data_IF_264542491780
#
_entry.id   IF_264542491780
#
_cell.length_a   1.000
_cell.length_b   1.000
_cell.length_c   1.000
_cell.angle_alpha   90.00
_cell.angle_beta   90.00
_cell.angle_gamma   90.00
#
_symmetry.space_group_name_H-M   'P 1'
#
loop_
_entity.id
_entity.type
_entity.pdbx_description
1 polymer ?
#
# COMPACT_ATOMS: atom_id res chain seq x y z
N UNK A 1 -22.16 -28.64 -47.72
CA UNK A 1 -20.68 -28.20 -47.03
C UNK A 1 -21.18 -27.47 -46.25
N UNK A 2 -21.22 -28.39 -44.73
CA UNK A 2 -21.64 -27.83 -43.59
C UNK A 2 -19.98 -26.73 -43.16
N UNK A 3 -19.69 -26.07 -42.84
CA UNK A 3 -18.64 -25.18 -42.22
C UNK A 3 -19.20 -25.44 -40.64
N UNK A 4 -18.31 -26.52 -40.18
CA UNK A 4 -18.06 -26.64 -38.55
C UNK A 4 -17.34 -24.98 -38.21
N UNK A 5 -18.06 -24.30 -37.25
CA UNK A 5 -17.99 -23.08 -36.59
C UNK A 5 -17.38 -23.90 -35.35
N UNK A 6 -15.69 -24.33 -34.96
CA UNK A 6 -15.21 -24.31 -33.91
C UNK A 6 -15.21 -22.74 -33.21
N UNK A 7 -16.31 -23.07 -31.82
CA UNK A 7 -16.17 -21.83 -30.90
C UNK A 7 -15.36 -22.23 -29.87
N UNK A 8 -13.83 -22.31 -30.32
CA UNK A 8 -13.08 -22.28 -29.37
C UNK A 8 -12.96 -21.27 -28.51
N UNK A 9 -14.06 -21.50 -27.08
CA UNK A 9 -13.91 -20.98 -25.66
C UNK A 9 -12.71 -21.06 -24.94
N UNK A 10 -11.97 -20.07 -25.23
CA UNK A 10 -10.52 -19.93 -24.01
C UNK A 10 -10.91 -19.85 -23.41
N UNK A 11 -11.59 -20.54 -22.42
CA UNK A 11 -11.56 -20.02 -20.61
C UNK A 11 -10.62 -19.80 -20.20
N UNK A 12 -11.07 -18.60 -19.76
CA UNK A 12 -9.47 -17.57 -19.24
C UNK A 12 -9.45 -18.25 -17.97
N UNK A 13 -8.20 -19.01 -17.77
CA UNK A 13 -7.50 -19.81 -16.25
C UNK A 13 -6.67 -18.90 -15.97
N UNK A 14 -7.20 -18.73 -14.36
CA UNK A 14 -6.22 -17.72 -13.42
C UNK A 14 -5.05 -18.69 -14.01
N UNK A 15 -3.72 -17.62 -13.53
CA UNK A 15 -2.60 -17.94 -13.75
C UNK A 15 -1.62 -16.77 -12.96
N UNK A 16 -0.46 -18.05 -12.51
CA UNK A 16 1.05 -17.22 -11.81
C UNK A 16 1.92 -17.65 -12.94
N UNK A 17 2.30 -16.74 -13.65
CA UNK A 17 3.74 -16.29 -13.97
C UNK A 17 4.61 -15.81 -12.90
N UNK A 18 5.85 -16.53 -13.12
CA UNK A 18 6.97 -15.96 -12.18
C UNK A 18 8.31 -16.05 -12.96
N UNK A 19 9.29 -15.22 -13.20
CA UNK A 19 10.18 -14.84 -14.01
C UNK A 19 11.24 -14.51 -12.79
N UNK A 20 13.02 -14.81 -13.08
CA UNK A 20 14.03 -14.17 -12.55
C UNK A 20 14.44 -13.28 -12.99
N UNK A 21 14.31 -12.06 -12.39
CA UNK A 21 14.75 -10.76 -12.72
C UNK A 21 16.85 -10.79 -12.28
N UNK A 22 16.76 -10.83 -11.24
CA UNK A 22 18.08 -10.52 -10.88
C UNK A 22 18.53 -11.58 -9.64
N UNK A 23 20.23 -11.11 -9.32
CA UNK A 23 20.44 -11.33 -7.61
C UNK A 23 20.84 -10.58 -6.68
N UNK A 24 20.34 -10.36 -5.37
CA UNK A 24 20.65 -9.34 -4.99
C UNK A 24 21.66 -9.99 -3.57
N UNK A 25 23.18 -9.90 -3.27
CA UNK A 25 23.03 -10.19 -2.26
C UNK A 25 23.03 -12.17 -1.75
N UNK A 26 23.18 -12.91 -3.23
CA UNK A 26 22.87 -13.74 -3.05
C UNK A 26 21.53 -14.62 -2.50
N UNK A 27 20.79 -13.80 -2.80
CA UNK A 27 18.98 -13.52 -2.90
C UNK A 27 18.63 -13.84 -4.19
N UNK A 28 17.87 -14.44 -5.00
CA UNK A 28 17.05 -14.55 -5.89
C UNK A 28 16.13 -13.82 -6.00
N UNK A 29 15.98 -12.79 -6.59
CA UNK A 29 14.58 -11.76 -7.22
C UNK A 29 13.76 -12.07 -8.13
N UNK A 30 12.43 -12.24 -8.23
CA UNK A 30 11.56 -12.87 -8.92
C UNK A 30 10.98 -11.73 -8.84
N UNK A 31 9.88 -11.84 -10.29
CA UNK A 31 8.63 -10.85 -10.85
C UNK A 31 7.91 -11.77 -10.44
N UNK A 32 6.29 -11.90 -9.98
CA UNK A 32 5.49 -12.40 -9.83
C UNK A 32 4.02 -11.82 -10.51
N UNK A 33 2.95 -12.37 -11.20
CA UNK A 33 2.47 -12.09 -12.02
C UNK A 33 1.24 -12.89 -12.13
N UNK A 34 -0.27 -12.08 -11.68
CA UNK A 34 -1.31 -12.84 -11.40
C UNK A 34 -2.55 -12.34 -12.63
N UNK A 35 -2.94 -13.09 -12.68
CA UNK A 35 -4.09 -12.89 -13.62
C UNK A 35 -5.30 -13.88 -13.63
N UNK A 36 -6.36 -12.98 -13.31
CA UNK A 36 -7.97 -14.00 -12.77
C UNK A 36 -8.66 -14.11 -14.18
N UNK A 37 -9.30 -14.52 -14.17
CA UNK A 37 -10.29 -15.28 -14.99
C UNK A 37 -11.53 -13.74 -15.84
N UNK A 38 -11.14 -12.98 -15.24
CA UNK A 38 -11.52 -11.31 -15.54
C UNK A 38 -10.31 -10.79 -16.34
N UNK A 39 -9.34 -10.89 -16.41
CA UNK A 39 -8.19 -10.54 -16.66
C UNK A 39 -7.68 -8.90 -16.27
N UNK A 40 -8.34 -9.06 -14.82
CA UNK A 40 -7.29 -8.13 -13.86
C UNK A 40 -6.07 -8.88 -14.12
N UNK A 41 -4.96 -7.93 -13.84
CA UNK A 41 -3.52 -8.78 -13.83
C UNK A 41 -2.67 -7.69 -12.39
N UNK A 42 -2.23 -8.20 -11.94
CA UNK A 42 -1.37 -7.79 -10.71
C UNK A 42 0.23 -8.49 -10.87
N UNK A 43 1.34 -7.21 -10.86
CA UNK A 43 2.40 -8.15 -10.88
C UNK A 43 3.47 -7.40 -10.04
N UNK A 44 4.08 -7.67 -9.21
CA UNK A 44 4.89 -7.71 -7.98
C UNK A 44 6.83 -8.40 -7.71
N UNK A 45 7.14 -7.38 -7.07
CA UNK A 45 9.02 -8.25 -7.06
C UNK A 45 8.94 -9.02 -5.18
N UNK A 46 9.51 -10.12 -5.01
CA UNK A 46 9.82 -10.37 -3.79
C UNK A 46 10.59 -9.41 -3.33
N UNK A 47 10.99 -8.44 -3.92
CA UNK A 47 12.15 -7.27 -3.20
C UNK A 47 11.32 -6.25 -2.93
N UNK A 48 10.96 -6.04 -1.61
CA UNK A 48 10.11 -5.01 -1.21
C UNK A 48 8.76 -5.43 -1.38
N UNK A 49 8.51 -6.44 -1.48
CA UNK A 49 7.04 -6.98 -2.01
C UNK A 49 6.50 -5.60 -2.63
N UNK A 50 7.13 -4.86 -3.91
CA UNK A 50 6.73 -3.88 -4.98
C UNK A 50 5.86 -4.22 -5.49
N UNK A 51 4.72 -3.94 -5.95
CA UNK A 51 3.85 -3.84 -6.64
C UNK A 51 4.08 -3.23 -7.71
N UNK A 52 4.19 -3.83 -8.91
CA UNK A 52 4.93 -3.27 -10.00
C UNK A 52 3.60 -2.38 -10.97
N UNK A 53 3.05 -3.01 -10.72
CA UNK A 53 1.58 -3.08 -12.27
C UNK A 53 0.09 -3.92 -11.53
N UNK A 54 -0.52 -2.56 -11.08
CA UNK A 54 -2.21 -3.24 -11.17
C UNK A 54 -2.86 -2.76 -12.66
N UNK A 55 -3.17 -3.59 -13.34
CA UNK A 55 -3.97 -3.45 -14.53
C UNK A 55 -5.44 -3.56 -14.57
N UNK A 56 -6.09 -3.00 -14.85
CA UNK A 56 -7.72 -2.96 -14.78
C UNK A 56 -7.56 -2.88 -16.33
N UNK A 57 -8.63 -3.99 -17.22
CA UNK A 57 -9.26 -3.95 -18.41
C UNK A 57 -10.36 -2.89 -18.41
N UNK A 58 -10.47 -2.47 -19.58
CA UNK A 58 -11.20 -1.13 -19.94
C UNK A 58 -12.91 -2.20 -19.96
N UNK A 59 -12.91 -3.22 -20.01
CA UNK A 59 -14.31 -3.65 -19.80
C UNK A 59 -13.58 -5.43 -19.93
N UNK A 60 -14.81 -5.95 -19.38
CA UNK A 60 -14.20 -7.77 -18.84
C UNK A 60 -13.44 -8.65 -20.15
N UNK A 61 -13.93 -8.24 -21.23
CA UNK A 61 -13.62 -8.50 -22.99
C UNK A 61 -12.63 -7.82 -23.64
N UNK A 62 -12.10 -7.10 -23.11
CA UNK A 62 -10.95 -6.04 -23.37
C UNK A 62 -9.63 -6.81 -23.52
N UNK A 63 -8.69 -7.00 -24.44
CA UNK A 63 -7.26 -6.34 -24.49
C UNK A 63 -6.60 -5.68 -23.56
N UNK A 64 -7.03 -4.31 -23.70
CA UNK A 64 -6.76 -2.95 -23.73
C UNK A 64 -6.73 -3.00 -21.79
N UNK A 65 -5.79 -2.64 -21.62
CA UNK A 65 -5.86 -2.14 -20.10
C UNK A 65 -5.39 -1.23 -19.75
N UNK A 66 -5.64 -0.83 -18.50
CA UNK A 66 -4.85 0.96 -17.65
C UNK A 66 -4.16 0.17 -16.75
N UNK A 67 -2.92 0.86 -16.50
CA UNK A 67 -2.24 0.51 -15.45
C UNK A 67 -2.57 1.71 -14.15
N UNK A 68 -3.05 1.71 -13.36
CA UNK A 68 -3.63 2.39 -12.04
C UNK A 68 -2.58 3.29 -11.03
N UNK A 69 -1.45 2.11 -10.69
CA UNK A 69 -0.17 2.27 -9.99
C UNK A 69 0.76 3.28 -11.25
N UNK A 70 1.44 4.29 -10.03
CA UNK A 70 2.66 4.69 -10.32
C UNK A 70 3.85 3.33 -10.33
N UNK A 71 5.12 3.72 -10.65
CA UNK A 71 5.95 2.81 -10.57
C UNK A 71 7.07 3.39 -11.74
N UNK A 72 8.02 2.33 -11.51
CA UNK A 72 9.30 2.79 -12.62
C UNK A 72 9.55 1.46 -13.59
N UNK A 73 10.05 2.00 -14.46
CA UNK A 73 10.16 0.91 -15.90
C UNK A 73 10.68 -0.20 -15.65
N UNK A 74 12.05 0.03 -15.17
CA UNK A 74 13.19 -0.52 -15.01
C UNK A 74 13.16 -1.53 -13.32
N UNK A 75 13.50 -2.74 -12.94
CA UNK A 75 13.53 -3.22 -11.60
C UNK A 75 15.02 -2.36 -10.67
N UNK A 76 15.86 -1.82 -11.47
CA UNK A 76 17.01 -1.67 -10.89
C UNK A 76 16.98 -0.09 -10.04
N UNK A 77 15.88 0.39 -10.60
CA UNK A 77 15.04 2.24 -10.24
C UNK A 77 14.30 1.68 -9.00
N UNK A 78 13.55 0.23 -8.45
CA UNK A 78 13.25 0.25 -6.84
C UNK A 78 14.42 -0.16 -6.12
N UNK A 79 15.01 -0.83 -6.40
CA UNK A 79 16.56 -0.41 -5.45
C UNK A 79 17.11 0.95 -4.97
N UNK A 80 16.90 1.62 -6.08
CA UNK A 80 17.17 3.09 -5.33
C UNK A 80 15.66 3.49 -4.77
N UNK A 81 15.06 3.35 -5.02
CA UNK A 81 13.70 4.13 -4.68
C UNK A 81 13.58 4.78 -2.92
N UNK A 82 13.10 5.76 -3.43
CA UNK A 82 13.11 6.88 -1.95
C UNK A 82 11.85 7.19 -1.44
N UNK A 83 11.08 7.04 -2.49
CA UNK A 83 9.49 7.62 -2.53
C UNK A 83 8.67 6.25 -2.04
N UNK A 84 9.12 5.15 -1.75
CA UNK A 84 8.41 3.96 -1.03
C UNK A 84 7.29 3.44 -1.95
N UNK A 85 7.48 4.03 -3.47
CA UNK A 85 6.63 3.25 -4.84
C UNK A 85 6.04 1.96 -4.54
N UNK A 86 4.75 1.55 -3.71
CA UNK A 86 3.96 0.81 -3.71
C UNK A 86 5.11 -0.56 -3.02
N UNK A 87 5.64 -0.43 -2.22
CA UNK A 87 6.33 -1.54 -1.27
C UNK A 87 5.66 -1.68 -0.17
N UNK A 88 6.29 -2.86 0.35
CA UNK A 88 5.70 -3.26 1.94
C UNK A 88 6.27 -2.21 3.00
N UNK A 89 5.94 -1.78 3.61
CA UNK A 89 6.20 -0.65 4.80
C UNK A 89 6.28 -1.31 6.39
N UNK A 90 7.26 -1.45 6.66
CA UNK A 90 7.50 -2.00 7.91
C UNK A 90 9.29 -1.93 8.84
N UNK A 91 9.33 -2.26 10.12
CA UNK A 91 8.66 -2.34 10.71
C UNK A 91 7.09 -1.75 11.06
N UNK A 92 7.93 -0.36 11.33
CA UNK A 92 6.99 0.61 11.46
C UNK A 92 6.55 1.21 10.43
N UNK A 93 4.84 1.67 9.78
CA UNK A 93 5.06 2.87 9.17
C UNK A 93 4.65 4.48 9.63
N UNK A 94 5.07 5.10 8.77
CA UNK A 94 5.06 6.62 9.41
C UNK A 94 5.90 6.79 10.13
N UNK A 95 6.12 8.24 10.88
CA UNK A 95 7.19 8.14 11.86
C UNK A 95 7.08 8.01 13.11
N UNK A 96 8.54 8.36 13.71
CA UNK A 96 8.87 7.94 14.69
C UNK A 96 9.52 8.85 15.57
N UNK A 97 9.50 10.09 16.54
CA UNK A 97 9.94 10.93 16.89
C UNK A 97 10.80 11.03 17.26
N UNK A 98 12.10 11.91 16.65
CA UNK A 98 13.87 11.71 17.52
C UNK A 98 13.85 10.50 17.16
N UNK A 99 13.50 9.48 16.40
CA UNK A 99 14.14 8.16 16.49
C UNK A 99 14.44 7.23 16.73
N UNK A 100 13.37 7.56 18.02
CA UNK A 100 13.62 6.77 19.51
C UNK A 100 11.97 6.37 20.36
N UNK A 101 11.87 5.52 20.67
CA UNK A 101 10.95 5.15 21.75
C UNK A 101 11.12 4.31 23.23
N UNK A 102 10.79 4.23 23.70
CA UNK A 102 10.80 3.45 25.41
C UNK A 102 9.93 2.08 25.14
N UNK A 103 10.35 1.36 26.11
CA UNK A 103 9.56 -0.15 25.51
C UNK A 103 10.07 -1.28 27.06
N UNK A 104 9.58 -1.14 28.06
CA UNK A 104 9.80 -2.34 29.26
C UNK A 104 10.98 -1.68 29.45
N UNK A 105 11.35 -0.38 30.12
CA UNK A 105 12.28 0.48 30.94
C UNK A 105 13.62 1.09 29.77
N UNK A 106 13.35 0.43 28.58
CA UNK A 106 14.86 0.99 27.64
C UNK A 106 14.23 1.56 26.66
N UNK A 107 15.00 2.41 26.51
CA UNK A 107 15.16 3.41 25.51
C UNK A 107 15.58 2.40 23.98
N UNK A 108 15.48 2.64 23.12
CA UNK A 108 15.56 1.69 21.95
C UNK A 108 15.81 3.04 21.09
N UNK A 109 17.10 3.22 20.24
CA UNK A 109 17.53 4.34 19.59
C UNK A 109 17.68 3.74 17.50
N UNK A 110 16.75 4.13 17.19
CA UNK A 110 16.58 3.67 15.43
C UNK A 110 17.19 4.73 14.69
N UNK A 111 17.39 4.53 13.64
CA UNK A 111 18.24 5.01 12.34
C UNK A 111 17.06 6.07 12.23
N UNK A 112 17.83 7.35 11.98
CA UNK A 112 17.32 8.66 11.66
C UNK A 112 17.26 8.46 9.74
N UNK A 113 16.13 8.47 9.40
CA UNK A 113 15.98 8.59 7.49
C UNK A 113 15.05 10.00 7.55
N UNK A 114 14.17 10.54 7.99
CA UNK A 114 13.85 11.77 7.52
C UNK A 114 14.28 13.00 9.04
N UNK A 115 15.61 13.57 8.52
CA UNK A 115 15.48 14.94 9.29
C UNK A 115 16.30 13.91 10.78
N UNK A 116 16.02 14.63 12.04
CA UNK A 116 16.11 13.37 13.42
C UNK A 116 15.27 12.19 13.59
N UNK A 117 14.02 11.93 12.52
CA UNK A 117 12.92 11.52 12.87
C UNK A 117 13.36 9.60 11.90
N UNK A 118 12.76 8.72 12.73
CA UNK A 118 12.53 7.96 11.51
C UNK A 118 11.59 7.20 10.86
N UNK A 119 11.44 7.04 10.01
CA UNK A 119 10.28 7.11 9.03
C UNK A 119 10.27 5.72 8.29
N UNK A 120 9.18 5.19 7.93
CA UNK A 120 8.89 4.10 7.25
C UNK A 120 9.58 2.59 7.34
N UNK A 121 10.39 2.35 8.54
CA UNK A 121 11.14 1.14 9.49
C UNK A 121 12.45 1.54 9.05
N UNK A 122 13.24 2.70 8.42
CA UNK A 122 14.11 3.18 8.82
C UNK A 122 15.12 3.43 6.91
N UNK A 123 16.78 3.11 6.86
CA UNK A 123 17.34 3.29 5.57
C UNK A 123 17.00 2.35 5.17
N UNK A 124 17.08 0.99 5.46
CA UNK A 124 17.14 -0.25 5.24
C UNK A 124 15.67 -1.10 5.73
N UNK A 125 14.64 -0.36 5.17
CA UNK A 125 13.39 -1.27 6.17
C UNK A 125 12.90 -2.11 5.02
N UNK A 126 11.74 -3.06 5.14
CA UNK A 126 11.47 -4.04 4.77
C UNK A 126 10.80 -3.58 3.17
N UNK A 127 11.45 -2.72 2.68
CA UNK A 127 10.84 -2.26 1.07
C UNK A 127 12.55 -2.48 0.22
N UNK A 128 13.58 -2.72 1.52
CA UNK A 128 14.98 -2.61 0.74
C UNK A 128 15.36 -4.61 0.95
N UNK A 129 14.48 -5.05 1.43
CA UNK A 129 14.84 -6.69 1.52
C UNK A 129 14.19 -7.50 0.64
N UNK A 130 15.14 -8.54 0.16
CA UNK A 130 14.53 -10.10 -0.60
C UNK A 130 13.88 -10.76 0.30
N UNK A 131 12.51 -10.67 -0.03
CA UNK A 131 11.61 -11.79 1.08
C UNK A 131 11.50 -13.34 -0.29
N UNK A 132 11.90 -14.41 0.74
CA UNK A 132 11.64 -15.55 0.22
C UNK A 132 10.13 -15.41 -0.15
N UNK A 133 10.05 -16.57 -1.07
CA UNK A 133 8.75 -17.04 -1.52
C UNK A 133 8.43 -18.37 -1.53
N UNK A 134 7.74 -18.71 0.01
CA UNK A 134 6.88 -19.43 0.66
C UNK A 134 6.43 -20.99 0.48
N UNK A 135 5.22 -19.99 -1.03
CA UNK A 135 4.43 -20.70 -1.34
C UNK A 135 3.91 -19.77 -2.78
N UNK A 136 2.99 -20.80 -3.87
CA UNK A 136 2.63 -20.45 -5.18
C UNK A 136 1.30 -21.37 -4.98
N UNK A 137 -0.08 -20.46 -5.05
CA UNK A 137 -0.86 -21.68 -4.77
C UNK A 137 -1.89 -21.09 -5.95
N UNK A 138 -2.51 -21.87 -6.68
CA UNK A 138 -3.44 -21.62 -7.53
C UNK A 138 -4.68 -22.80 -7.68
N UNK A 139 -5.48 -22.09 -7.00
CA UNK A 139 -6.87 -22.50 -6.53
C UNK A 139 -8.08 -22.41 -6.87
N UNK A 140 -9.30 -22.61 -7.14
CA UNK A 140 -10.50 -22.54 -7.70
C UNK A 140 -11.45 -21.28 -7.62
N UNK A 141 -10.53 -20.56 -8.03
CA UNK A 141 -11.22 -18.60 -7.85
C UNK A 141 -10.32 -18.13 -7.31
N UNK A 142 -9.12 -18.66 -6.76
CA UNK A 142 -8.01 -17.63 -5.95
C UNK A 142 -6.55 -17.78 -6.69
N UNK A 143 -5.94 -17.16 -6.46
CA UNK A 143 -4.14 -17.25 -6.89
C UNK A 143 -3.60 -16.56 -5.80
N UNK A 144 -2.13 -16.91 -5.17
CA UNK A 144 -1.56 -16.42 -3.61
C UNK A 144 -0.73 -16.98 -4.12
N UNK A 145 0.34 -15.94 -3.68
CA UNK A 145 1.70 -16.10 -3.05
C UNK A 145 1.94 -15.32 -1.80
N UNK A 146 2.76 -16.43 -0.87
CA UNK A 146 3.19 -15.83 0.39
C UNK A 146 4.57 -15.47 0.06
N UNK A 147 5.36 -14.47 0.55
CA UNK A 147 6.36 -13.99 0.78
C UNK A 147 6.74 -13.76 2.40
N UNK A 148 8.10 -14.56 2.79
CA UNK A 148 8.05 -14.51 4.43
C UNK A 148 9.86 -13.67 4.48
N UNK A 149 9.71 -13.05 5.42
CA UNK A 149 11.16 -11.88 5.87
C UNK A 149 11.34 -12.81 7.38
N UNK A 150 12.44 -12.71 7.43
CA UNK A 150 13.30 -12.94 8.97
C UNK A 150 14.00 -11.36 9.41
N UNK A 151 13.54 -10.55 10.06
CA UNK A 151 13.92 -9.46 10.30
C UNK A 151 14.80 -9.64 11.97
N UNK A 152 16.24 -9.71 12.09
CA UNK A 152 17.20 -9.95 12.97
C UNK A 152 17.05 -9.05 14.37
N UNK A 153 17.35 -9.49 15.24
CA UNK A 153 16.71 -8.17 16.78
C UNK A 153 18.30 -7.32 16.51
N UNK A 154 17.69 -6.17 16.40
CA UNK A 154 18.33 -4.84 16.45
C UNK A 154 18.28 -4.55 14.80
N UNK A 155 17.26 -5.20 14.16
CA UNK A 155 17.54 -4.37 12.58
C UNK A 155 16.91 -3.06 12.44
N UNK A 156 17.50 -1.74 12.05
CA UNK A 156 17.20 -0.63 12.14
C UNK A 156 17.16 -0.29 13.63
N UNK A 157 17.36 -0.44 14.77
CA UNK A 157 17.27 -0.39 16.55
C UNK A 157 15.84 -1.72 16.64
N UNK A 158 15.02 -2.10 16.29
CA UNK A 158 14.08 -2.90 17.07
C UNK A 158 14.90 -3.76 17.98
N UNK A 159 13.98 -3.80 19.17
CA UNK A 159 14.38 -5.20 19.73
C UNK A 159 13.44 -6.65 18.81
N UNK A 160 14.34 -7.48 19.14
CA UNK A 160 13.16 -8.90 18.86
C UNK A 160 13.87 -9.36 17.69
N UNK A 161 13.74 -10.48 17.56
CA UNK A 161 13.76 -10.94 16.14
C UNK A 161 12.37 -11.14 15.33
N UNK A 162 11.72 -11.29 14.56
CA UNK A 162 10.95 -11.06 13.82
C UNK A 162 10.33 -11.73 12.50
N UNK A 163 9.44 -12.73 13.00
CA UNK A 163 8.95 -13.22 11.21
C UNK A 163 8.45 -12.44 11.02
N UNK A 164 8.23 -12.22 9.64
CA UNK A 164 7.06 -11.97 8.78
C UNK A 164 6.69 -12.16 7.43
N UNK A 165 5.37 -12.91 7.34
CA UNK A 165 4.64 -12.81 6.48
C UNK A 165 3.85 -12.54 5.85
N UNK A 166 3.70 -12.11 4.89
CA UNK A 166 2.89 -11.02 3.43
C UNK A 166 1.99 -12.09 2.81
N UNK A 167 0.98 -12.28 2.65
CA UNK A 167 0.05 -13.23 1.93
C UNK A 167 -0.57 -11.62 0.63
N UNK A 168 -0.28 -12.56 -0.71
CA UNK A 168 -0.48 -11.75 -1.58
C UNK A 168 -1.79 -12.78 -2.47
N UNK A 169 -3.00 -11.89 -2.75
CA UNK A 169 -4.19 -13.16 -3.26
C UNK A 169 -4.59 -12.25 -4.54
N UNK A 170 -5.25 -12.82 -5.25
CA UNK A 170 -5.96 -12.12 -6.29
C UNK A 170 -6.89 -13.29 -6.78
N UNK A 171 -8.30 -12.80 -6.91
CA UNK A 171 -9.48 -14.09 -6.80
C UNK A 171 -10.07 -13.32 -7.80
N UNK A 172 -11.14 -14.21 -8.17
CA UNK A 172 -12.02 -14.16 -9.32
C UNK A 172 -13.60 -13.16 -9.39
N UNK A 173 -13.71 -12.15 -7.92
CA UNK A 173 -14.18 -10.91 -7.95
C UNK A 173 -13.76 -9.52 -8.23
N UNK A 174 -11.94 -9.81 -8.32
CA UNK A 174 -11.28 -8.72 -8.60
C UNK A 174 -10.75 -7.80 -7.73
N UNK A 175 -10.62 -8.66 -6.25
CA UNK A 175 -10.12 -8.33 -5.10
C UNK A 175 -9.01 -8.79 -5.30
N UNK A 176 -7.59 -7.95 -4.46
CA UNK A 176 -6.13 -7.92 -4.65
C UNK A 176 -6.28 -7.56 -2.78
N UNK A 177 -5.92 -9.25 -2.38
CA UNK A 177 -5.96 -8.83 -1.09
C UNK A 177 -4.29 -9.31 -0.49
N UNK A 178 -3.91 -8.67 0.58
CA UNK A 178 -2.80 -8.06 1.50
C UNK A 178 -2.82 -8.42 2.72
N UNK A 179 -1.97 -10.21 2.98
CA UNK A 179 -2.61 -9.91 4.85
C UNK A 179 -1.14 -10.04 5.27
N UNK A 180 -1.05 -9.76 6.41
CA UNK A 180 0.58 -9.95 7.21
C UNK A 180 0.44 -10.42 8.50
N UNK A 181 0.77 -11.46 8.71
CA UNK A 181 1.19 -12.37 9.89
C UNK A 181 2.17 -11.74 10.44
N UNK A 182 2.49 -11.73 12.04
CA UNK A 182 3.90 -11.44 12.27
C UNK A 182 4.15 -11.92 13.87
N UNK A 183 5.20 -12.79 14.08
CA UNK A 183 5.62 -12.85 15.52
C UNK A 183 7.23 -12.61 15.55
N UNK A 184 6.97 -12.57 17.21
CA UNK A 184 8.37 -12.06 17.46
C UNK A 184 8.86 -12.94 18.83
N UNK A 185 9.82 -12.96 19.12
CA UNK A 185 10.76 -13.46 20.44
C UNK A 185 11.22 -12.71 21.22
N UNK A 186 11.01 -10.93 21.30
CA UNK A 186 10.77 -10.50 22.35
C UNK A 186 9.35 -9.11 21.67
N UNK A 187 9.23 -8.06 22.79
CA UNK A 187 8.16 -7.62 23.14
C UNK A 187 8.84 -6.46 21.67
N UNK A 188 8.54 -5.96 20.64
CA UNK A 188 8.86 -5.18 20.16
C UNK A 188 7.67 -4.34 19.49
N UNK A 189 8.05 -3.26 18.01
CA UNK A 189 6.86 -2.55 17.79
C UNK A 189 7.04 -2.90 16.14
N UNK A 190 5.66 -2.88 15.94
CA UNK A 190 4.83 -3.43 14.21
C UNK A 190 4.02 -2.71 14.05
N UNK A 191 3.71 -2.11 13.01
CA UNK A 191 3.16 -1.28 12.08
C UNK A 191 3.05 -1.58 10.81
N UNK A 192 2.91 -2.50 9.97
CA UNK A 192 2.81 -2.50 8.84
C UNK A 192 1.80 -2.31 7.66
N UNK A 193 1.57 -1.69 6.58
CA UNK A 193 1.04 -1.45 5.63
C UNK A 193 1.78 -1.42 4.55
N UNK A 194 0.80 -1.45 2.83
CA UNK A 194 1.58 -1.32 1.76
C UNK A 194 1.48 0.37 1.15
N UNK A 195 2.55 0.66 0.98
CA UNK A 195 2.50 2.23 0.42
C UNK A 195 1.72 2.20 -1.17
N UNK A 196 0.75 2.17 -1.48
CA UNK A 196 0.26 1.77 -3.00
C UNK A 196 0.15 3.08 -3.62
N UNK A 197 0.77 3.91 -4.93
CA UNK A 197 0.83 5.27 -5.07
C UNK A 197 -0.46 5.43 -6.70
N UNK A 198 -1.67 5.47 -6.22
CA UNK A 198 -2.84 5.23 -7.30
C UNK A 198 -2.69 6.58 -7.93
N UNK A 199 -3.11 6.21 -9.11
CA UNK A 199 -3.18 7.14 -10.23
C UNK A 199 -4.67 6.71 -11.32
N UNK A 200 -5.83 6.59 -11.13
CA UNK A 200 -6.96 6.28 -11.99
C UNK A 200 -7.02 6.76 -12.84
N UNK A 201 -6.66 7.64 -13.45
CA UNK A 201 -6.28 8.26 -14.33
C UNK A 201 -6.08 7.55 -15.72
N UNK A 202 -4.78 6.59 -14.85
CA UNK A 202 -3.73 6.10 -15.82
C UNK A 202 -2.92 6.63 -15.94
N UNK A 203 -1.99 5.78 -17.41
CA UNK A 203 -0.97 6.49 -17.99
C UNK A 203 -0.93 7.06 -20.02
N UNK A 204 -1.89 6.36 -20.24
CA UNK A 204 -2.45 6.74 -21.77
C UNK A 204 -2.82 8.07 -21.80
N UNK A 205 -4.28 7.46 -22.08
CA UNK A 205 -5.12 8.93 -22.38
C UNK A 205 -5.41 10.09 -21.87
N UNK A 206 -5.60 9.78 -20.16
CA UNK A 206 -6.05 10.49 -19.44
C UNK A 206 -5.22 10.79 -18.17
N UNK A 207 -3.44 10.60 -18.66
CA UNK A 207 -2.53 10.78 -17.38
C UNK A 207 -2.30 12.47 -16.89
N UNK A 208 -3.02 12.56 -16.41
CA UNK A 208 -2.96 14.16 -15.42
C UNK A 208 -2.59 13.72 -13.69
N UNK A 209 -2.26 15.06 -13.10
CA UNK A 209 -2.29 14.89 -11.41
C UNK A 209 -3.64 14.32 -11.11
N UNK A 210 -3.48 13.80 -9.67
CA UNK A 210 -4.94 13.32 -8.98
C UNK A 210 -6.37 14.16 -8.99
N UNK A 211 -6.36 15.51 -9.45
CA UNK A 211 -7.50 16.35 -9.78
C UNK A 211 -8.49 15.49 -10.66
N UNK A 212 -9.49 15.62 -10.43
CA UNK A 212 -10.78 14.69 -10.46
C UNK A 212 -11.21 13.44 -10.48
N UNK A 213 -10.30 12.73 -9.08
CA UNK A 213 -10.92 11.74 -8.99
C UNK A 213 -11.65 11.83 -7.50
N UNK A 214 -12.94 10.90 -7.16
CA UNK A 214 -13.49 10.92 -6.58
C UNK A 214 -13.22 10.23 -5.26
N UNK A 215 -13.16 10.77 -4.10
CA UNK A 215 -12.27 10.01 -2.93
C UNK A 215 -13.90 10.45 -1.69
N UNK A 216 -13.95 9.39 -1.14
CA UNK A 216 -14.87 8.45 0.18
C UNK A 216 -13.90 8.09 0.61
N UNK A 217 -13.82 8.81 2.41
CA UNK A 217 -13.19 7.97 3.47
C UNK A 217 -13.99 7.66 5.05
N UNK A 218 -14.21 7.09 4.94
CA UNK A 218 -15.27 6.32 6.28
C UNK A 218 -14.81 6.70 7.86
N UNK A 219 -14.23 8.17 7.31
CA UNK A 219 -13.94 9.00 8.77
C UNK A 219 -14.86 10.02 9.08
N UNK A 220 -14.89 10.79 10.39
CA UNK A 220 -15.02 12.35 10.69
C UNK A 220 -14.03 12.73 11.20
N UNK A 221 -12.88 11.92 11.58
CA UNK A 221 -11.52 12.73 11.98
C UNK A 221 -10.14 12.12 12.31
N UNK A 222 -9.28 13.15 12.08
CA UNK A 222 -7.82 12.72 11.59
C UNK A 222 -7.08 13.25 13.01
N UNK A 223 -5.54 12.52 12.62
CA UNK A 223 -4.72 12.63 13.92
C UNK A 223 -4.21 14.44 13.36
N UNK A 224 -3.90 14.80 14.41
CA UNK A 224 -3.40 16.38 14.18
C UNK A 224 -2.28 16.00 14.14
N UNK A 225 -1.12 16.95 13.50
CA UNK A 225 -0.03 16.53 13.19
C UNK A 225 0.65 17.96 13.33
N UNK A 226 2.04 17.87 13.75
CA UNK A 226 3.13 19.23 14.31
C UNK A 226 3.71 19.47 12.27
N UNK A 227 4.84 20.91 12.60
CA UNK A 227 5.12 20.98 11.58
C UNK A 227 6.21 20.37 10.76
N UNK A 228 6.60 19.61 11.72
CA UNK A 228 7.55 18.09 11.33
C UNK A 228 6.50 16.99 11.15
N UNK A 229 5.36 16.79 10.47
CA UNK A 229 4.27 15.84 10.34
C UNK A 229 4.33 14.75 11.34
N UNK A 230 5.00 14.75 13.04
CA UNK A 230 4.79 14.07 13.82
C UNK A 230 3.04 14.34 14.74
N UNK A 231 2.57 13.34 14.38
CA UNK A 231 1.36 13.36 15.28
C UNK A 231 1.31 13.92 16.88
N UNK A 232 0.82 15.08 17.13
CA UNK A 232 0.29 15.49 18.10
C UNK A 232 -0.25 14.69 19.49
N UNK A 233 -1.09 13.76 19.59
CA UNK A 233 -1.87 13.15 20.06
C UNK A 233 -3.28 13.53 20.40
N UNK A 234 -3.53 14.47 19.56
CA UNK A 234 -4.80 15.60 19.10
C UNK A 234 -5.71 14.97 18.14
N UNK A 235 -6.51 14.83 18.02
CA UNK A 235 -8.09 14.24 17.31
C UNK A 235 -8.62 15.55 16.87
N UNK A 236 -8.27 16.02 15.67
CA UNK A 236 -9.47 16.92 14.47
C UNK A 236 -10.45 16.53 14.08
N UNK A 237 -11.46 17.04 14.11
CA UNK A 237 -13.00 16.85 13.20
C UNK A 237 -12.44 17.06 11.70
N UNK A 238 -12.82 16.64 10.52
CA UNK A 238 -13.13 16.56 9.53
C UNK A 238 -13.96 17.95 8.86
N UNK A 239 -15.24 17.94 9.69
CA UNK A 239 -16.53 18.51 9.19
C UNK A 239 -16.44 19.93 8.93
N UNK A 240 -16.95 20.50 7.71
CA UNK A 240 -16.42 21.93 7.24
C UNK A 240 -15.12 22.13 6.74
N UNK A 241 -14.14 21.24 6.77
CA UNK A 241 -12.61 21.78 6.47
C UNK A 241 -12.61 20.82 5.09
N UNK A 242 -11.55 21.43 4.06
CA UNK A 242 -10.84 20.56 3.06
C UNK A 242 -10.54 19.43 3.40
N UNK A 243 -10.77 18.58 4.30
CA UNK A 243 -10.14 17.39 4.84
C UNK A 243 -11.36 16.45 5.01
N UNK A 244 -12.43 17.25 4.66
CA UNK A 244 -13.86 16.29 4.94
C UNK A 244 -14.14 15.56 3.67
N UNK A 245 -13.78 13.88 3.87
CA UNK A 245 -14.28 12.82 2.60
C UNK A 245 -15.30 12.10 3.21
N UNK A 246 -15.79 12.47 4.16
CA UNK A 246 -16.87 11.52 4.64
C UNK A 246 -18.22 11.12 3.89
N UNK A 247 -18.20 11.43 2.47
CA UNK A 247 -19.36 10.86 1.38
C UNK A 247 -18.10 11.61 0.30
N UNK A 248 -18.69 11.09 -1.08
CA UNK A 248 -17.74 11.21 -2.20
C UNK A 248 -17.46 12.86 -2.35
N UNK A 249 -16.46 12.79 -2.47
CA UNK A 249 -16.04 14.25 -2.76
C UNK A 249 -14.76 14.21 -3.85
N UNK A 250 -14.88 14.74 -4.80
CA UNK A 250 -13.99 15.40 -6.03
C UNK A 250 -12.68 16.06 -5.69
N UNK A 251 -11.67 15.65 -5.44
CA UNK A 251 -10.20 16.54 -5.43
C UNK A 251 -10.33 17.38 -6.41
N UNK A 252 -9.91 18.51 -5.76
CA UNK A 252 -9.62 19.60 -7.11
C UNK A 252 -8.71 20.59 -6.17
N UNK A 253 -8.34 21.50 -6.65
CA UNK A 253 -7.40 22.86 -6.02
C UNK A 253 -7.19 23.45 -5.06
N UNK A 254 -8.53 23.15 -4.39
CA UNK A 254 -8.56 24.07 -3.16
C UNK A 254 -8.52 22.76 -1.76
N UNK A 255 -8.64 21.10 -2.18
CA UNK A 255 -7.91 20.18 -1.67
C UNK A 255 -6.36 20.43 -1.57
N UNK A 256 -5.84 20.30 -2.84
CA UNK A 256 -4.70 20.40 -2.67
C UNK A 256 -3.48 21.89 -2.90
N UNK A 257 -4.46 22.87 -1.54
CA UNK A 257 -3.42 23.89 -1.40
C UNK A 257 -2.74 23.64 0.19
N UNK A 258 -2.25 24.49 0.46
CA UNK A 258 -0.79 24.22 1.07
C UNK A 258 -0.12 23.08 1.16
N UNK A 259 0.31 22.66 0.42
CA UNK A 259 0.73 21.37 -0.11
C UNK A 259 0.24 20.01 0.13
N UNK A 260 -1.05 20.14 -0.34
CA UNK A 260 -1.91 19.03 0.27
C UNK A 260 -2.10 18.37 1.15
N UNK A 261 -2.62 17.31 0.94
CA UNK A 261 -3.10 16.52 2.20
C UNK A 261 -1.85 15.21 2.61
N UNK A 262 -1.63 15.08 3.63
CA UNK A 262 -0.86 13.96 4.73
C UNK A 262 -1.10 13.80 5.95
N UNK A 263 -2.45 13.07 6.48
CA UNK A 263 -3.11 12.78 7.45
C UNK A 263 -3.48 11.48 7.62
N UNK A 264 -3.31 11.18 8.75
CA UNK A 264 -4.08 9.51 8.95
C UNK A 264 -5.73 10.33 9.85
N UNK A 265 -6.21 9.14 9.22
CA UNK A 265 -7.71 9.63 9.12
C UNK A 265 -8.61 8.18 9.80
N UNK A 266 -9.19 8.54 11.39
CA UNK A 266 -9.30 7.49 12.15
C UNK A 266 -10.87 6.71 11.53
N UNK A 267 -10.62 5.78 11.47
CA UNK A 267 -12.07 4.96 10.29
C UNK A 267 -13.37 4.90 11.89
N UNK A 268 -14.30 4.94 11.39
CA UNK A 268 -15.56 5.22 12.22
C UNK A 268 -15.91 3.77 12.37
N UNK A 269 -16.88 3.73 14.09
CA UNK A 269 -16.91 2.56 14.67
C UNK A 269 -15.82 1.63 14.46
N UNK A 270 -14.56 1.13 14.31
CA UNK A 270 -13.36 0.49 14.76
C UNK A 270 -14.16 -0.39 15.69
N UNK A 271 -13.91 -1.81 14.93
CA UNK A 271 -14.27 -3.02 15.91
C UNK A 271 -13.35 -4.13 15.54
N UNK A 272 -12.34 -4.10 14.82
CA UNK A 272 -11.10 -4.71 14.44
C UNK A 272 -11.47 -5.81 13.30
N UNK A 273 -13.21 -6.04 12.83
CA UNK A 273 -13.46 -6.29 11.54
C UNK A 273 -12.94 -5.62 10.14
N UNK A 274 -13.01 -6.35 9.19
CA UNK A 274 -12.90 -5.57 7.71
C UNK A 274 -14.14 -5.39 7.43
N UNK A 275 -14.06 -3.49 7.33
CA UNK A 275 -14.87 -2.90 6.41
C UNK A 275 -14.13 -2.05 5.45
N UNK A 276 -14.79 -1.32 4.66
CA UNK A 276 -15.01 -0.45 3.78
C UNK A 276 -14.28 0.71 4.30
N UNK A 277 -13.38 1.07 4.48
CA UNK A 277 -12.85 1.96 4.98
C UNK A 277 -12.68 3.41 3.80
N UNK A 278 -12.07 3.06 2.79
CA UNK A 278 -12.35 4.27 2.03
C UNK A 278 -12.58 3.95 0.01
N UNK A 279 -13.03 4.44 -0.81
CA UNK A 279 -13.49 4.34 -1.75
C UNK A 279 -12.83 5.64 -2.61
N UNK A 280 -12.29 4.94 -4.12
CA UNK A 280 -11.41 5.89 -4.44
C UNK A 280 -12.05 5.94 -6.16
N UNK A 281 -11.98 6.87 -7.15
CA UNK A 281 -12.34 6.74 -8.66
C UNK A 281 -12.36 7.70 -9.64
N UNK A 282 -11.90 7.00 -10.67
CA UNK A 282 -11.25 8.52 -11.54
C UNK A 282 -12.43 8.79 -12.16
N UNK A 283 -13.20 10.38 -12.44
CA UNK A 283 -14.00 10.58 -13.02
C UNK A 283 -14.03 10.41 -14.66
N UNK A 284 -12.68 10.21 -14.84
CA UNK A 284 -12.03 9.95 -16.49
C UNK A 284 -12.34 8.77 -17.10
N UNK A 285 -11.61 7.58 -16.23
CA UNK A 285 -12.14 6.15 -16.36
C UNK A 285 -12.99 5.35 -16.17
N UNK A 286 -13.60 6.04 -15.30
CA UNK A 286 -14.55 5.59 -13.88
C UNK A 286 -13.76 3.82 -13.36
N UNK A 287 -12.77 4.03 -13.34
CA UNK A 287 -11.70 2.92 -12.92
C UNK A 287 -12.05 3.57 -11.34
N UNK A 288 -11.66 2.53 -10.76
CA UNK A 288 -11.30 2.70 -8.92
C UNK A 288 -10.96 1.38 -8.38
N UNK A 289 -11.02 2.06 -7.12
CA UNK A 289 -10.92 0.62 -5.91
C UNK A 289 -11.61 1.16 -4.23
N UNK A 290 -11.95 0.60 -4.02
CA UNK A 290 -12.62 0.06 -2.52
C UNK A 290 -11.89 -0.41 -1.77
N UNK A 291 -11.66 0.08 -0.61
CA UNK A 291 -10.43 -0.39 0.43
C UNK A 291 -11.16 -0.97 1.48
N UNK A 292 -11.14 -2.29 1.66
CA UNK A 292 -11.73 -2.75 2.99
C UNK A 292 -10.88 -2.76 4.05
N UNK A 293 -10.46 -2.82 4.90
CA UNK A 293 -9.66 -3.34 5.90
C UNK A 293 -9.87 -3.65 7.70
N UNK A 294 -9.18 -4.22 8.50
CA UNK A 294 -9.39 -3.94 9.78
C UNK A 294 -8.24 -3.60 10.65
N UNK A 295 -8.29 -2.94 9.92
CA UNK A 295 -7.10 -1.50 10.54
C UNK A 295 -8.23 -0.36 11.09
N UNK A 296 -7.60 0.48 12.03
CA UNK A 296 -8.24 1.73 13.11
C UNK A 296 -7.86 2.65 12.18
N UNK A 297 -7.13 2.54 11.56
CA UNK A 297 -6.89 4.49 10.62
C UNK A 297 -6.65 4.29 9.27
N UNK A 298 -6.58 5.12 8.34
CA UNK A 298 -6.04 5.19 6.86
C UNK A 298 -5.32 6.95 6.74
N UNK A 299 -4.09 6.17 6.58
CA UNK A 299 -3.58 7.36 5.74
C UNK A 299 -3.15 8.13 4.79
N UNK A 300 -3.86 8.77 4.66
CA UNK A 300 -4.43 9.76 2.85
C UNK A 300 -2.83 10.40 2.65
N UNK A 301 -2.50 10.28 1.83
CA UNK A 301 -1.22 11.33 1.43
C UNK A 301 -1.51 11.42 -0.20
N UNK A 302 -1.10 12.88 -0.55
CA UNK A 302 -1.49 12.80 -2.15
C UNK A 302 0.01 13.61 -2.81
N UNK A 303 0.60 12.98 -2.79
CA UNK A 303 2.07 12.45 -3.25
C UNK A 303 2.30 13.83 -3.33
N UNK A 304 2.69 14.53 -2.18
CA UNK A 304 3.31 15.99 -1.81
C UNK A 304 4.54 16.15 -2.14
N UNK A 305 5.51 15.04 -1.77
CA UNK A 305 6.83 14.84 -1.39
C UNK A 305 7.47 14.62 -2.90
N UNK A 306 6.70 13.90 -3.78
CA UNK A 306 7.19 13.79 -5.14
C UNK A 306 7.90 14.47 -6.04
N UNK A 307 8.87 14.33 -6.12
CA UNK A 307 10.51 15.42 -6.84
C UNK A 307 9.85 14.71 -9.10
N UNK A 308 9.47 15.72 -9.31
CA UNK A 308 9.90 15.84 -11.00
C UNK A 308 10.55 14.91 -11.86
N UNK A 309 11.01 14.32 -10.79
CA UNK A 309 12.56 13.80 -11.85
C UNK A 309 13.06 12.21 -11.78
N UNK A 310 11.50 11.44 -11.60
CA UNK A 310 11.06 9.78 -11.61
C UNK A 310 10.59 9.83 -13.32
N UNK A 311 11.65 9.04 -14.11
CA UNK A 311 11.11 8.35 -15.15
C UNK A 311 10.01 7.26 -14.90
N UNK A 312 8.56 7.73 -14.94
CA UNK A 312 7.87 6.71 -14.98
C UNK A 312 7.35 5.78 -15.52
N UNK A 313 6.60 4.52 -15.34
CA UNK A 313 6.29 4.30 -17.16
C UNK A 313 5.57 4.71 -17.94
N UNK A 314 5.44 3.95 -19.17
CA UNK A 314 5.45 4.58 -20.45
C UNK A 314 6.20 5.83 -20.86
N UNK A 315 7.27 6.16 -20.15
CA UNK A 315 7.90 7.41 -20.16
C UNK A 315 7.50 8.79 -20.02
N UNK A 316 6.47 8.13 -18.82
CA UNK A 316 5.52 9.87 -17.91
C UNK A 316 6.59 9.87 -16.85
N UNK A 317 6.80 11.51 -16.86
CA UNK A 317 7.43 11.97 -16.00
C UNK A 317 6.20 12.42 -14.89
N UNK A 318 6.43 11.47 -13.37
CA UNK A 318 5.56 11.81 -12.49
C UNK A 318 6.53 12.79 -11.09
N UNK A 319 5.77 13.56 -10.49
CA UNK A 319 5.71 14.72 -9.79
C UNK A 319 4.84 14.95 -8.52
N UNK A 320 5.10 16.13 -7.96
CA UNK A 320 3.72 16.77 -7.54
C UNK A 320 2.56 16.16 -7.69
N UNK A 321 2.01 15.72 -6.67
CA UNK A 321 0.21 15.34 -7.01
C UNK A 321 0.07 15.06 -8.19
N UNK A 322 1.16 13.80 -8.68
CA UNK A 322 0.64 12.61 -9.97
C UNK A 322 -0.42 11.11 -9.40
N UNK A 323 0.29 11.19 -7.59
CA UNK A 323 -0.53 9.97 -7.34
C UNK A 323 -0.91 10.36 -6.03
N UNK A 324 -2.17 9.63 -5.01
CA UNK A 324 -2.35 9.72 -4.28
C UNK A 324 -1.92 8.35 -3.01
N UNK A 325 -1.91 8.25 -1.87
CA UNK A 325 -2.05 6.93 -1.46
C UNK A 325 -2.96 7.15 0.15
N UNK A 326 -3.51 5.56 -0.09
CA UNK A 326 -4.37 5.26 1.14
C UNK A 326 -3.87 4.03 1.63
N UNK A 327 -3.40 4.19 3.21
CA UNK A 327 -2.46 3.38 3.66
C UNK A 327 -3.27 2.89 5.12
N UNK A 328 -4.18 1.52 5.02
CA UNK A 328 -4.55 1.09 6.35
C UNK A 328 -3.23 0.57 7.05
N UNK A 329 -3.60 1.26 8.56
CA UNK A 329 -2.76 1.26 9.20
C UNK A 329 -3.29 1.17 11.16
N UNK A 330 -2.08 0.87 11.98
CA UNK A 330 -2.39 1.73 13.61
C UNK A 330 -2.42 2.89 13.36
N UNK A 331 -2.38 3.52 14.65
CA UNK A 331 -2.13 5.24 14.89
C UNK A 331 -0.48 5.26 14.91
N UNK A 332 -0.47 5.98 14.21
CA UNK A 332 1.30 6.95 14.04
C UNK A 332 1.91 7.33 15.23
N UNK A 333 3.01 7.00 15.33
CA UNK A 333 3.56 7.60 16.38
C UNK A 333 2.97 7.36 18.02
N UNK A 334 2.20 6.21 18.10
CA UNK A 334 1.62 6.05 19.35
C UNK A 334 2.71 5.75 20.67
N UNK A 335 3.40 4.78 20.47
CA UNK A 335 4.84 4.49 21.46
C UNK A 335 5.25 5.71 21.95
N UNK A 336 5.21 6.98 21.99
CA UNK A 336 5.71 8.19 21.93
C UNK A 336 4.41 8.88 22.95
N UNK A 337 2.90 8.66 22.69
CA UNK A 337 1.89 9.36 22.85
C UNK A 337 1.28 8.90 24.43
N UNK A 338 1.25 9.38 25.35
CA UNK A 338 0.73 8.93 27.12
C UNK A 338 -1.29 8.40 26.43
N UNK A 339 -1.63 9.05 25.41
CA UNK A 339 -3.32 8.62 25.84
C UNK A 339 -3.60 7.83 24.53
N UNK A 340 -2.73 7.40 23.82
CA UNK A 340 -3.42 6.09 23.27
C UNK A 340 -2.86 4.98 23.19
N UNK A 341 -3.68 3.78 23.16
CA UNK A 341 -3.01 2.64 23.29
C UNK A 341 -1.82 2.19 22.26
N UNK A 342 -1.08 1.72 22.61
CA UNK A 342 0.29 1.42 21.60
C UNK A 342 -0.07 -0.34 21.38
N UNK A 343 0.49 -0.14 20.34
CA UNK A 343 0.21 -1.72 19.45
C UNK A 343 1.64 -1.85 19.76
N UNK A 344 2.07 -2.32 20.65
CA UNK A 344 3.18 -3.36 20.74
C UNK A 344 3.11 -5.19 20.62
N UNK A 345 3.60 -5.50 19.72
CA UNK A 345 3.54 -6.95 19.45
C UNK A 345 4.43 -7.37 20.84
N UNK A 346 3.84 -8.30 21.95
CA UNK A 346 4.04 -9.11 22.94
C UNK A 346 4.76 -10.25 22.28
N UNK A 347 5.89 -10.64 23.18
CA UNK A 347 6.34 -12.23 22.77
C UNK A 347 5.22 -13.34 23.06
N UNK A 348 5.33 -14.48 22.22
CA UNK A 348 4.35 -15.53 22.37
C UNK A 348 2.89 -14.96 21.73
N UNK A 349 2.76 -13.31 21.12
CA UNK A 349 1.71 -13.05 20.56
C UNK A 349 1.88 -13.00 18.84
N UNK A 350 0.68 -12.84 18.43
CA UNK A 350 0.59 -12.43 16.92
C UNK A 350 0.03 -11.02 16.86
N UNK A 351 0.73 -10.55 15.31
CA UNK A 351 -0.02 -9.47 15.08
C UNK A 351 -0.39 -9.81 13.74
N UNK A 352 -1.83 -9.24 13.16
CA UNK A 352 -2.27 -9.86 11.81
C UNK A 352 -2.74 -8.62 10.89
N UNK A 353 -3.11 -8.36 9.83
CA UNK A 353 -3.88 -7.39 9.22
C UNK A 353 -4.22 -7.89 7.76
N UNK A 354 -5.04 -7.08 7.45
CA UNK A 354 -5.98 -7.60 6.37
C UNK A 354 -6.29 -6.30 5.60
N UNK A 355 -5.52 -6.16 4.54
CA UNK A 355 -6.61 -5.31 3.08
C UNK A 355 -6.86 -5.86 2.17
N UNK A 356 -8.21 -5.73 1.49
CA UNK A 356 -8.61 -5.87 0.62
C UNK A 356 -9.04 -4.63 0.06
N UNK A 357 -8.55 -5.10 -1.72
CA UNK A 357 -8.80 -3.63 -2.47
C UNK A 357 -9.22 -4.50 -3.72
N UNK A 358 -10.89 -4.15 -3.55
CA UNK A 358 -11.90 -4.59 -4.61
C UNK A 358 -11.80 -3.27 -6.18
N UNK A 359 -11.16 -4.02 -7.09
CA UNK A 359 -11.03 -3.11 -8.14
C UNK A 359 -12.14 -3.29 -9.31
N UNK A 360 -12.13 -2.27 -9.86
CA UNK A 360 -13.03 -1.97 -10.68
C UNK A 360 -13.37 -1.11 -11.86
N UNK A 361 -14.14 -1.05 -13.06
CA UNK A 361 -14.15 -0.61 -14.37
C UNK A 361 -15.65 0.37 -14.05
N UNK A 362 -16.55 0.31 -13.29
CA UNK A 362 -18.15 1.13 -13.70
C UNK A 362 -17.86 1.34 -12.18
N UNK A 363 -17.27 2.71 -11.23
CA UNK A 363 -17.01 2.82 -9.93
C UNK A 363 -18.65 3.64 -9.90
N UNK A 364 -19.14 4.68 -10.81
CA UNK A 364 -20.23 5.67 -10.75
C UNK A 364 -21.42 5.36 -11.03
N UNK A 365 -22.01 3.81 -10.70
CA UNK A 365 -22.87 2.99 -11.52
C UNK A 365 -23.22 2.10 -10.06
#
# INVERSE_FOLDING_TARGET
MKKYYKQIFTFYRMRIKKEKITDIENHQVYKITFTNKNNYVISFYNFGGYINNILIPYNNNSDEYEDVLLGYINFEEYISDRSYLNCIIGRVCGRIANGQFSLNDRTYELSSNDGPHHLHGGRSGFNKKVWYIDSLDENSGEISCELHYKSPHLEEGYPGNLECRSKYMLNDNNEFIIQFHVTTDHDTLVNLTNHNYWNFHGHKKFYQKILGHCLEIHSRSYCDIDKNFIPTGRINNTNKTKYDFSSFKKINNYELEDNGIDLCYIVEKYDGTLKNIASLYSDKTKMGVQILSDQPCVQFYTGNMMEQSYNGKFNKNYGYQYALCLEPQLFPNVFNQKNIKCSILHKDKQYSSTTVMRLGNNFDE
#
